data_IF_618846867700
#
_entry.id   IF_618846867700
#
_cell.length_a   1.000
_cell.length_b   1.000
_cell.length_c   1.000
_cell.angle_alpha   90.00
_cell.angle_beta   90.00
_cell.angle_gamma   90.00
#
_symmetry.space_group_name_H-M   'P 1'
#
loop_
_entity.id
_entity.type
_entity.pdbx_description
1 polymer ?
#
# COMPACT_ATOMS: atom_id res chain seq x y z
N UNK A 1 -30.38 -26.82 -36.98
CA UNK A 1 -30.89 -26.19 -35.09
C UNK A 1 -28.80 -26.76 -34.37
N UNK A 2 -29.10 -28.13 -34.29
CA UNK A 2 -27.28 -28.53 -33.25
C UNK A 2 -26.05 -27.97 -34.34
N UNK A 3 -26.28 -28.05 -35.07
CA UNK A 3 -25.03 -27.31 -35.99
C UNK A 3 -24.50 -25.97 -35.93
N UNK A 4 -25.65 -24.99 -35.66
CA UNK A 4 -25.63 -23.61 -35.26
C UNK A 4 -25.48 -23.33 -33.84
N UNK A 5 -26.38 -23.86 -32.85
CA UNK A 5 -26.06 -24.90 -31.29
C UNK A 5 -24.05 -24.76 -31.36
N UNK A 6 -24.01 -25.74 -32.24
CA UNK A 6 -22.33 -26.15 -32.19
C UNK A 6 -21.31 -25.18 -32.34
N UNK A 7 -21.79 -24.30 -33.11
CA UNK A 7 -21.09 -22.85 -33.67
C UNK A 7 -21.10 -22.06 -32.55
N UNK A 8 -22.42 -21.44 -32.34
CA UNK A 8 -21.99 -20.49 -31.02
C UNK A 8 -21.51 -21.02 -29.88
N UNK A 9 -21.60 -22.43 -29.51
CA UNK A 9 -20.86 -22.63 -28.17
C UNK A 9 -19.03 -22.54 -28.32
N UNK A 10 -18.80 -23.01 -29.69
CA UNK A 10 -17.28 -23.18 -30.30
C UNK A 10 -16.91 -21.46 -30.19
N UNK A 11 -18.19 -20.38 -30.48
CA UNK A 11 -17.60 -19.08 -30.47
C UNK A 11 -17.01 -18.72 -29.07
N UNK A 12 -18.49 -18.80 -28.24
CA UNK A 12 -18.43 -18.64 -27.33
C UNK A 12 -16.94 -18.99 -26.09
N UNK A 13 -16.92 -20.18 -26.29
CA UNK A 13 -15.51 -21.33 -25.36
C UNK A 13 -14.61 -20.53 -26.19
N UNK A 14 -14.04 -19.94 -27.80
CA UNK A 14 -12.70 -19.32 -27.88
C UNK A 14 -13.19 -18.04 -27.19
N UNK A 15 -13.89 -17.02 -27.42
CA UNK A 15 -13.72 -15.79 -26.83
C UNK A 15 -13.48 -16.19 -25.22
N UNK A 16 -13.91 -16.59 -24.18
CA UNK A 16 -13.51 -17.06 -23.11
C UNK A 16 -12.01 -17.27 -23.04
N UNK A 17 -11.59 -18.19 -23.59
CA UNK A 17 -10.45 -18.44 -23.70
C UNK A 17 -9.39 -17.65 -23.99
N UNK A 18 -9.56 -16.56 -25.45
CA UNK A 18 -9.29 -15.98 -25.73
C UNK A 18 -9.09 -14.07 -24.44
N UNK A 19 -10.02 -14.06 -23.78
CA UNK A 19 -10.39 -13.18 -22.90
C UNK A 19 -8.79 -13.40 -21.79
N UNK A 20 -9.57 -14.85 -21.32
CA UNK A 20 -8.35 -15.46 -20.30
C UNK A 20 -6.79 -15.40 -20.75
N UNK A 21 -6.48 -15.74 -21.67
CA UNK A 21 -5.17 -15.51 -22.47
C UNK A 21 -4.75 -14.33 -22.08
N UNK A 22 -5.52 -13.21 -22.62
CA UNK A 22 -5.60 -11.77 -22.94
C UNK A 22 -5.05 -11.36 -21.98
N UNK A 23 -6.10 -11.28 -20.87
CA UNK A 23 -5.51 -10.99 -19.69
C UNK A 23 -4.54 -11.10 -18.62
N UNK A 24 -4.03 -12.35 -19.11
CA UNK A 24 -2.43 -12.76 -18.41
C UNK A 24 -1.37 -12.35 -19.52
N UNK A 25 -1.85 -12.03 -20.84
CA UNK A 25 -0.34 -11.41 -21.35
C UNK A 25 -0.71 -10.15 -20.93
N UNK A 26 -2.08 -9.29 -20.47
CA UNK A 26 -1.61 -8.29 -20.17
C UNK A 26 -1.08 -7.89 -19.24
N UNK A 27 -1.25 -8.63 -18.21
CA UNK A 27 -0.52 -8.32 -16.56
C UNK A 27 1.20 -8.64 -16.91
N UNK A 28 1.30 -9.41 -17.56
CA UNK A 28 3.07 -9.76 -18.01
C UNK A 28 3.61 -8.48 -18.39
N UNK A 29 2.61 -7.82 -19.48
CA UNK A 29 3.10 -6.45 -20.30
C UNK A 29 2.63 -5.05 -19.16
N UNK A 30 1.91 -5.39 -17.86
CA UNK A 30 1.83 -3.91 -17.40
C UNK A 30 3.36 -3.34 -16.68
N UNK A 31 3.66 -2.19 -16.60
CA UNK A 31 4.76 -1.25 -16.10
C UNK A 31 5.00 -1.90 -14.69
N UNK A 32 5.90 -2.60 -14.54
CA UNK A 32 6.64 -2.92 -13.20
C UNK A 32 7.98 -1.83 -13.00
N UNK A 33 7.46 -0.57 -13.38
CA UNK A 33 8.41 0.36 -13.11
C UNK A 33 8.69 0.58 -12.14
N UNK A 34 9.78 0.45 -11.53
CA UNK A 34 10.08 0.46 -10.32
C UNK A 34 9.35 -0.87 -9.12
N UNK A 35 10.13 -1.24 -8.17
CA UNK A 35 9.43 -2.60 -7.21
C UNK A 35 8.24 -1.73 -6.79
N UNK A 36 7.66 -0.58 -6.11
CA UNK A 36 6.73 -0.32 -5.70
C UNK A 36 5.36 0.10 -6.83
N UNK A 37 5.55 -0.07 -7.70
CA UNK A 37 4.57 -0.56 -9.18
C UNK A 37 4.13 -2.07 -9.09
N UNK A 38 4.73 -3.43 -8.94
CA UNK A 38 4.52 -4.21 -8.71
C UNK A 38 4.34 -4.63 -7.42
N UNK A 39 4.16 -3.80 -6.06
CA UNK A 39 3.64 -4.29 -4.74
C UNK A 39 2.46 -4.67 -4.82
N UNK A 40 1.35 -3.70 -5.79
CA UNK A 40 -0.09 -3.92 -5.59
C UNK A 40 -0.41 -5.36 -6.03
N UNK A 41 0.69 -5.51 -7.30
CA UNK A 41 0.07 -7.00 -8.04
C UNK A 41 0.47 -8.10 -6.77
N UNK A 42 1.52 -7.61 -5.91
CA UNK A 42 2.26 -8.78 -5.31
C UNK A 42 0.88 -9.39 -4.30
N UNK A 43 -0.13 -8.44 -3.78
CA UNK A 43 -0.95 -8.73 -3.28
C UNK A 43 -1.89 -9.99 -2.98
N UNK A 44 -2.27 -10.13 -4.73
CA UNK A 44 -2.87 -11.43 -5.24
C UNK A 44 -1.93 -12.87 -4.98
N UNK A 45 -0.68 -12.89 -4.75
CA UNK A 45 0.30 -13.77 -4.45
C UNK A 45 -0.04 -14.65 -3.09
N UNK A 46 -0.44 -13.66 -2.29
CA UNK A 46 -1.08 -13.98 -0.60
C UNK A 46 -2.11 -14.73 -0.47
N UNK A 47 -2.30 -16.05 -0.18
CA UNK A 47 -3.28 -16.96 0.55
C UNK A 47 -4.60 -16.11 0.78
N UNK A 48 -5.64 -16.11 -0.15
CA UNK A 48 -7.11 -15.88 0.50
C UNK A 48 -7.41 -16.14 2.05
N UNK A 49 -8.04 -15.09 2.51
CA UNK A 49 -8.18 -15.50 3.98
C UNK A 49 -7.33 -15.22 5.26
N UNK A 50 -5.71 -15.20 4.73
CA UNK A 50 -5.02 -15.05 5.64
C UNK A 50 -3.94 -14.33 6.13
N UNK A 51 -4.71 -13.12 5.95
CA UNK A 51 -4.54 -11.51 6.42
C UNK A 51 -4.88 -11.42 7.55
N UNK A 52 -3.90 -10.98 8.97
CA UNK A 52 -4.31 -10.44 9.85
C UNK A 52 -4.32 -9.01 9.97
N UNK A 53 -3.78 -8.17 9.10
CA UNK A 53 -3.34 -6.80 9.23
C UNK A 53 -3.01 -6.37 7.78
N UNK A 54 -4.11 -5.36 7.30
CA UNK A 54 -3.49 -4.49 5.90
C UNK A 54 -3.23 -3.31 6.00
N UNK A 55 -1.86 -2.73 5.31
CA UNK A 55 -1.63 -1.59 5.67
C UNK A 55 -2.04 -0.51 4.51
N UNK A 56 -2.12 0.43 4.08
CA UNK A 56 -2.70 1.15 3.62
C UNK A 56 -1.90 2.78 3.47
N UNK A 57 -1.27 3.35 2.76
CA UNK A 57 -1.18 4.29 1.93
C UNK A 57 0.13 4.86 1.20
N UNK A 58 1.20 5.93 1.12
CA UNK A 58 1.68 6.30 0.42
C UNK A 58 3.25 5.78 0.17
N UNK A 59 3.80 6.30 -0.58
CA UNK A 59 5.60 5.76 0.80
C UNK A 59 6.06 6.04 1.35
N UNK A 60 5.23 6.58 1.96
CA UNK A 60 5.23 6.73 3.99
C UNK A 60 4.79 5.03 4.20
N UNK A 61 3.73 4.65 3.80
CA UNK A 61 3.51 3.24 4.31
C UNK A 61 4.83 2.15 4.22
N UNK A 62 4.74 2.34 3.15
CA UNK A 62 5.62 1.20 2.48
C UNK A 62 7.00 0.46 2.96
N UNK A 63 7.82 2.61 3.21
CA UNK A 63 8.99 2.63 3.71
C UNK A 63 8.76 2.48 5.40
N UNK A 64 7.55 2.79 6.30
CA UNK A 64 7.65 3.18 6.97
C UNK A 64 7.49 1.90 7.91
N UNK A 65 6.63 0.58 7.53
CA UNK A 65 6.02 -0.37 7.97
C UNK A 65 6.24 -2.13 7.30
N UNK A 66 7.03 -2.45 8.35
CA UNK A 66 7.65 -3.70 7.97
C UNK A 66 6.96 -5.19 8.12
N UNK A 67 6.15 -5.40 7.07
CA UNK A 67 5.65 -6.83 7.64
C UNK A 67 6.08 -8.21 8.08
N UNK A 68 7.51 -8.03 7.84
CA UNK A 68 8.60 -9.34 8.06
C UNK A 68 9.11 -8.72 9.44
N UNK A 69 9.06 -7.59 10.13
CA UNK A 69 9.34 -7.10 11.62
C UNK A 69 8.01 -7.76 12.44
N UNK A 70 6.82 -7.39 11.94
CA UNK A 70 5.50 -7.78 12.59
C UNK A 70 5.54 -9.52 12.62
N UNK A 71 5.61 -10.22 11.65
CA UNK A 71 6.03 -11.51 11.73
C UNK A 71 6.54 -11.86 12.73
N UNK A 72 7.72 -11.54 12.19
CA UNK A 72 9.04 -11.95 13.43
C UNK A 72 9.34 -11.49 15.12
N UNK A 73 8.31 -10.34 15.39
CA UNK A 73 7.77 -9.84 16.46
C UNK A 73 6.62 -10.46 17.18
N UNK A 74 5.73 -10.81 16.19
CA UNK A 74 4.82 -10.83 17.20
C UNK A 74 3.57 -12.27 16.54
N UNK A 75 4.46 -12.88 15.67
CA UNK A 75 3.60 -13.99 14.68
C UNK A 75 2.52 -13.23 13.46
N UNK A 76 1.98 -12.24 13.88
CA UNK A 76 1.00 -11.44 12.83
C UNK A 76 1.54 -11.10 11.33
N UNK A 77 -0.01 -11.87 10.49
CA UNK A 77 0.58 -11.95 9.38
C UNK A 77 0.35 -10.32 8.83
N UNK A 78 0.80 -9.76 7.87
CA UNK A 78 0.15 -8.24 7.42
C UNK A 78 1.05 -8.44 5.99
N UNK A 79 0.26 -7.06 5.15
CA UNK A 79 0.61 -6.47 4.07
C UNK A 79 0.82 -5.03 3.84
N UNK A 80 1.64 -4.47 3.38
CA UNK A 80 1.28 -2.98 2.57
C UNK A 80 0.55 -3.13 1.30
N UNK A 81 -0.63 -2.61 1.06
CA UNK A 81 -0.92 -2.45 0.05
C UNK A 81 -0.66 -0.69 -0.40
N UNK A 82 0.39 -0.52 -0.69
CA UNK A 82 0.98 1.12 -1.09
C UNK A 82 1.63 1.26 -2.15
N UNK A 83 1.30 2.64 -2.92
CA UNK A 83 2.00 2.75 -4.06
C UNK A 83 2.19 4.30 -3.88
N UNK A 84 3.19 5.14 -5.00
CA UNK A 84 3.91 6.16 -4.62
C UNK A 84 2.77 6.92 -4.79
N UNK A 85 2.75 8.06 -3.55
CA UNK A 85 1.98 9.19 -3.67
C UNK A 85 0.91 8.79 -3.62
N UNK A 86 -0.12 7.69 -2.63
CA UNK A 86 -1.47 7.06 -2.93
C UNK A 86 -2.46 8.11 -1.81
N UNK A 87 -3.08 8.94 -2.65
CA UNK A 87 -4.13 9.27 -2.09
C UNK A 87 -4.98 8.95 -1.20
N UNK A 88 -6.07 9.49 -0.11
CA UNK A 88 -7.44 9.18 -0.01
C UNK A 88 -8.02 8.40 -0.40
N UNK A 89 -8.43 8.85 -1.60
CA UNK A 89 -9.11 8.06 -2.86
C UNK A 89 -8.60 6.84 -3.37
N UNK A 90 -7.30 7.01 -3.40
CA UNK A 90 -6.64 5.77 -4.73
C UNK A 90 -6.48 4.85 -2.83
N UNK A 91 -6.46 5.14 -1.42
CA UNK A 91 -6.55 3.82 -1.01
C UNK A 91 -7.53 3.31 -0.76
N UNK A 92 -8.83 4.04 -0.50
CA UNK A 92 -10.46 3.76 -0.43
C UNK A 92 -10.86 2.63 -1.63
N UNK A 93 -9.88 2.89 -2.62
CA UNK A 93 -10.25 1.96 -4.05
C UNK A 93 -9.82 0.47 -3.65
N UNK A 94 -8.44 0.67 -3.20
CA UNK A 94 -7.53 -0.29 -2.66
C UNK A 94 -7.81 -1.31 -2.03
N UNK A 95 -8.49 -0.52 -0.81
CA UNK A 95 -9.26 -1.09 0.63
C UNK A 95 -10.60 -2.11 -0.25
N UNK A 96 -11.14 -1.07 -0.75
CA UNK A 96 -12.64 -2.23 -1.28
C UNK A 96 -11.77 -3.39 -2.00
N UNK A 97 -10.98 -2.94 -3.02
CA UNK A 97 -9.88 -4.63 -3.93
C UNK A 97 -9.76 -5.45 -2.66
N UNK A 98 -8.95 -5.20 -1.86
CA UNK A 98 -8.43 -6.05 -0.86
C UNK A 98 -9.31 -6.93 -0.40
N UNK A 99 -10.29 -6.14 0.28
CA UNK A 99 -11.53 -6.63 0.94
C UNK A 99 -12.24 -7.68 -0.23
N UNK A 100 -11.92 -7.59 -1.40
CA UNK A 100 -12.58 -9.23 -2.15
C UNK A 100 -12.11 -10.39 -2.31
N UNK A 101 -10.51 -10.07 -1.44
CA UNK A 101 -9.91 -11.44 -1.63
C UNK A 101 -9.50 -11.72 0.43
N UNK A 102 -9.72 -10.66 0.90
CA UNK A 102 -8.89 -11.02 2.43
C UNK A 102 -10.27 -10.07 3.28
N UNK A 103 -9.54 -10.94 4.34
CA UNK A 103 -10.98 -10.13 5.48
C UNK A 103 -9.90 -9.70 7.09
N UNK A 104 -9.26 -9.03 6.58
CA UNK A 104 -8.28 -8.46 7.99
C UNK A 104 -9.18 -8.01 9.04
N UNK A 105 -8.34 -8.38 10.41
CA UNK A 105 -8.64 -8.06 11.75
C UNK A 105 -8.46 -6.60 11.66
N UNK A 106 -7.54 -5.81 11.14
CA UNK A 106 -7.68 -4.48 11.15
C UNK A 106 -6.66 -3.78 9.71
N UNK A 107 -6.80 -2.87 9.99
CA UNK A 107 -6.49 -1.95 8.30
C UNK A 107 -5.73 -0.50 9.20
N UNK A 108 -4.52 -0.59 8.67
CA UNK A 108 -3.93 0.26 9.51
C UNK A 108 -3.95 1.57 8.35
N UNK A 109 -4.01 2.74 8.48
CA UNK A 109 -3.87 3.59 7.46
C UNK A 109 -3.16 4.30 7.87
N UNK A 110 -1.93 4.86 6.78
CA UNK A 110 -0.86 6.00 6.51
C UNK A 110 -1.18 7.00 6.57
N UNK A 111 -0.95 8.01 7.15
CA UNK A 111 -2.07 9.60 6.72
C UNK A 111 -1.35 10.52 6.80
N UNK A 112 0.38 10.56 5.72
CA UNK A 112 0.95 11.30 5.53
C UNK A 112 -0.09 12.12 3.94
N UNK A 113 -0.13 11.24 3.10
CA UNK A 113 -0.72 11.70 2.08
C UNK A 113 -2.40 12.69 2.05
N UNK A 114 -2.53 12.43 3.62
CA UNK A 114 -4.26 13.19 3.65
C UNK A 114 -4.22 14.68 3.41
N UNK A 115 -2.64 15.91 3.29
CA UNK A 115 -2.73 16.80 3.03
C UNK A 115 -3.14 17.21 1.43
N UNK A 116 -3.26 16.12 0.52
CA UNK A 116 -3.44 16.54 -0.73
C UNK A 116 -5.06 16.88 -0.76
N UNK A 117 -5.19 17.54 -1.80
CA UNK A 117 -6.92 18.44 -1.85
C UNK A 117 -7.57 17.55 -2.96
N UNK A 118 -6.73 16.53 -4.10
CA UNK A 118 -7.56 16.23 -5.88
C UNK A 118 -7.62 14.33 -5.61
N UNK A 119 -7.94 13.88 -5.93
CA UNK A 119 -8.36 12.71 -6.24
C UNK A 119 -7.27 11.40 -6.21
N UNK A 120 -6.23 12.66 -7.34
CA UNK A 120 -4.91 11.16 -7.23
C UNK A 120 -3.88 12.51 -8.24
N UNK A 121 -2.71 12.38 -7.83
CA UNK A 121 -1.62 13.11 -8.13
C UNK A 121 -1.24 13.85 -9.90
N UNK A 122 -0.97 12.90 -10.33
CA UNK A 122 -0.53 12.44 -11.76
C UNK A 122 -0.72 11.35 -12.50
N UNK A 123 -1.35 11.15 -13.80
CA UNK A 123 -1.72 9.66 -14.49
C UNK A 123 -0.79 8.48 -14.04
N UNK A 124 0.64 9.25 -14.10
CA UNK A 124 1.38 7.86 -13.58
C UNK A 124 1.38 7.38 -12.58
N UNK A 125 0.99 8.24 -11.25
CA UNK A 125 0.59 7.57 -10.20
C UNK A 125 -0.33 6.71 -9.93
N UNK A 126 -1.63 7.57 -10.19
CA UNK A 126 -2.72 6.67 -10.63
C UNK A 126 -2.82 5.31 -11.24
N UNK A 127 -1.98 5.13 -12.34
CA UNK A 127 -1.63 3.59 -13.03
C UNK A 127 -0.73 3.04 -12.30
N UNK A 128 0.13 3.45 -11.46
CA UNK A 128 0.79 2.82 -10.42
C UNK A 128 0.01 1.94 -9.35
N UNK A 129 -1.13 2.63 -8.88
CA UNK A 129 -1.93 2.31 -7.90
C UNK A 129 -2.98 1.21 -8.87
N UNK A 130 -3.31 1.57 -9.96
CA UNK A 130 -4.79 1.18 -10.43
C UNK A 130 -4.38 -0.16 -11.44
N UNK A 131 -3.59 -0.20 -12.46
CA UNK A 131 -2.64 -1.04 -13.32
C UNK A 131 -2.51 -2.20 -12.82
N UNK A 132 -1.87 -2.26 -11.47
CA UNK A 132 -1.73 -3.87 -11.30
C UNK A 132 -2.80 -4.36 -10.69
N UNK A 133 -4.29 -3.74 -10.38
CA UNK A 133 -5.34 -4.04 -10.02
C UNK A 133 -6.03 -5.22 -11.21
N UNK A 134 -6.23 -6.64 -10.62
CA UNK A 134 -7.02 -7.57 -11.64
C UNK A 134 -7.94 -7.02 -12.08
N UNK A 135 -8.21 -7.19 -13.30
CA UNK A 135 -9.97 -6.11 -14.14
C UNK A 135 -11.16 -6.88 -12.97
N UNK A 136 -12.08 -5.72 -12.94
CA UNK A 136 -12.95 -6.55 -11.79
C UNK A 136 -13.61 -5.04 -11.38
N UNK A 137 -14.89 -5.23 -10.78
CA UNK A 137 -15.90 -3.82 -10.13
C UNK A 137 -15.14 -2.87 -9.80
N UNK A 138 -14.45 -3.32 -8.45
CA UNK A 138 -13.64 -2.35 -7.94
C UNK A 138 -13.07 -1.30 -8.95
N UNK A 139 -12.18 -1.95 -9.63
CA UNK A 139 -11.47 -0.99 -10.70
C UNK A 139 -12.23 -0.30 -11.97
N UNK A 140 -13.02 -0.74 -12.52
CA UNK A 140 -14.26 0.06 -12.80
C UNK A 140 -15.11 1.36 -12.39
N UNK A 141 -15.32 1.20 -11.02
CA UNK A 141 -16.09 1.88 -10.11
C UNK A 141 -14.66 3.07 -10.11
N UNK A 142 -13.55 2.92 -9.73
CA UNK A 142 -12.13 3.71 -9.65
C UNK A 142 -12.40 4.21 -10.44
N UNK A 143 -11.85 3.65 -12.07
CA UNK A 143 -12.40 4.57 -12.91
C UNK A 143 -13.12 5.59 -13.63
N UNK A 144 -14.29 4.53 -13.13
CA UNK A 144 -15.36 5.54 -13.38
C UNK A 144 -15.54 7.15 -12.46
N UNK A 145 -15.24 6.43 -11.22
CA UNK A 145 -14.66 7.70 -10.45
C UNK A 145 -13.89 8.81 -10.57
N UNK A 146 -12.81 8.23 -10.67
CA UNK A 146 -11.50 9.37 -10.54
C UNK A 146 -11.38 10.01 -12.33
N UNK A 147 -11.81 9.52 -13.27
CA UNK A 147 -11.84 9.34 -14.35
C UNK A 147 -12.71 10.25 -15.15
N UNK A 148 -13.75 10.40 -14.20
CA UNK A 148 -15.39 10.97 -14.89
C UNK A 148 -15.32 11.41 -15.72
N UNK A 149 -14.31 12.78 -16.50
CA UNK A 149 -13.99 13.41 -17.18
C UNK A 149 -14.02 12.68 -18.41
N UNK A 150 -13.04 11.74 -18.61
CA UNK A 150 -12.98 11.02 -19.64
C UNK A 150 -13.97 9.85 -20.29
N UNK A 151 -13.81 10.15 -21.96
CA UNK A 151 -14.81 9.54 -22.46
C UNK A 151 -14.26 7.95 -22.71
N UNK A 152 -15.86 6.82 -22.63
CA UNK A 152 -15.79 5.75 -22.41
C UNK A 152 -14.41 5.09 -23.42
N UNK A 153 -14.06 5.40 -24.53
CA UNK A 153 -12.95 5.45 -25.31
C UNK A 153 -11.49 5.14 -24.98
N UNK A 154 -11.54 6.19 -23.75
CA UNK A 154 -10.37 6.77 -23.05
C UNK A 154 -9.93 5.78 -21.84
N UNK A 155 -11.19 6.00 -21.31
CA UNK A 155 -11.11 4.99 -20.19
C UNK A 155 -10.86 3.42 -20.59
N UNK A 156 -11.29 2.95 -21.44
CA UNK A 156 -10.96 1.52 -22.32
C UNK A 156 -9.31 1.59 -21.48
N UNK A 157 -8.47 2.58 -21.86
CA UNK A 157 -6.81 2.42 -21.74
C UNK A 157 -6.23 1.76 -20.46
N UNK A 158 -7.56 2.23 -19.73
CA UNK A 158 -6.90 2.01 -18.12
C UNK A 158 -7.68 0.59 -17.07
N UNK A 159 -8.52 0.62 -17.90
CA UNK A 159 -9.31 -1.06 -18.05
C UNK A 159 -8.39 -2.41 -18.64
N UNK A 160 -7.70 -1.62 -19.47
CA UNK A 160 -7.10 -3.07 -20.15
C UNK A 160 -5.34 -2.32 -20.44
N UNK A 161 -4.52 -2.57 -19.08
CA UNK A 161 -3.39 -1.91 -19.35
C UNK A 161 -1.94 -2.61 -20.57
N UNK A 162 -2.58 -3.34 -21.08
CA UNK A 162 -2.08 -3.84 -22.71
C UNK A 162 -2.26 -2.35 -23.62
N UNK A 163 -3.34 -1.58 -23.84
CA UNK A 163 -3.45 -1.30 -24.80
C UNK A 163 -2.24 0.18 -24.93
N UNK A 164 -1.97 0.06 -22.83
CA UNK A 164 -0.50 1.61 -23.12
C UNK A 164 0.70 0.78 -23.39
N UNK A 165 0.67 -0.74 -22.92
CA UNK A 165 2.20 -1.04 -22.75
C UNK A 165 2.43 -2.03 -23.70
N UNK A 166 1.72 -2.38 -24.68
CA UNK A 166 2.32 -3.40 -25.68
C UNK A 166 3.21 -3.65 -26.58
N UNK A 167 4.41 -1.95 -26.80
CA UNK A 167 5.33 -2.12 -27.00
C UNK A 167 6.55 -2.56 -26.33
N UNK A 168 6.00 -3.26 -24.60
CA UNK A 168 7.33 -3.13 -23.97
C UNK A 168 7.62 -5.02 -24.30
N UNK A 169 7.05 -5.72 -25.22
CA UNK A 169 7.52 -6.89 -25.65
C UNK A 169 9.36 -7.42 -25.19
N UNK A 170 9.90 -5.97 -26.43
CA UNK A 170 11.03 -5.93 -26.44
C UNK A 170 11.81 -5.90 -25.22
N UNK A 171 11.65 -5.38 -24.01
CA UNK A 171 11.68 -5.34 -22.80
C UNK A 171 11.35 -5.85 -21.58
N UNK A 172 10.84 -7.19 -21.78
CA UNK A 172 10.04 -7.93 -21.13
C UNK A 172 11.77 -8.90 -20.42
N UNK A 173 11.79 -9.19 -19.24
CA UNK A 173 12.65 -9.46 -17.94
C UNK A 173 12.21 -11.18 -17.84
N UNK A 174 12.60 -11.65 -17.06
CA UNK A 174 12.20 -13.05 -16.19
C UNK A 174 11.41 -12.68 -14.68
N UNK A 175 11.93 -11.57 -14.42
CA UNK A 175 10.97 -10.76 -12.83
C UNK A 175 9.31 -10.31 -13.61
N UNK A 176 9.43 -10.42 -15.33
CA UNK A 176 8.43 -9.96 -15.68
C UNK A 176 7.22 -11.30 -15.25
N UNK A 177 7.81 -12.30 -15.68
CA UNK A 177 7.03 -13.74 -15.62
C UNK A 177 7.08 -14.04 -13.62
N UNK A 178 7.90 -13.64 -13.00
CA UNK A 178 7.94 -14.64 -11.91
C UNK A 178 8.03 -13.21 -10.51
N UNK A 179 6.93 -12.89 -10.01
CA UNK A 179 7.50 -11.85 -8.72
C UNK A 179 7.55 -13.43 -7.70
N UNK A 180 8.38 -12.94 -6.53
CA UNK A 180 8.85 -13.29 -5.56
C UNK A 180 8.37 -11.94 -4.32
N UNK A 181 7.23 -11.64 -3.79
CA UNK A 181 7.09 -10.44 -3.27
C UNK A 181 7.29 -10.76 -1.72
N UNK A 182 8.71 -11.31 -1.37
CA UNK A 182 8.88 -11.55 -0.16
C UNK A 182 9.39 -10.72 0.97
N UNK A 183 9.09 -9.22 0.70
CA UNK A 183 8.60 -8.02 1.29
C UNK A 183 7.18 -7.88 1.72
N UNK A 184 6.02 -8.44 1.12
CA UNK A 184 4.82 -8.07 1.20
C UNK A 184 4.39 -7.29 1.19
N UNK A 185 4.67 -6.63 0.05
CA UNK A 185 4.49 -4.80 0.00
C UNK A 185 5.57 -3.78 0.24
N UNK A 186 5.87 -4.25 1.35
CA UNK A 186 6.86 -3.06 2.17
C UNK A 186 8.35 -2.92 1.13
N UNK A 187 9.47 -1.97 1.90
CA UNK A 187 10.48 -1.84 0.89
C UNK A 187 11.46 -1.45 1.96
N UNK A 188 12.86 -1.21 1.83
CA UNK A 188 13.97 -1.86 2.59
C UNK A 188 14.55 -0.39 2.20
N UNK A 189 15.85 0.10 2.65
CA UNK A 189 16.78 0.68 2.92
C UNK A 189 17.06 1.05 3.64
N UNK A 190 18.63 0.80 4.09
CA UNK A 190 18.86 0.66 5.44
C UNK A 190 20.35 2.16 5.12
N UNK A 191 20.27 3.33 3.99
CA UNK A 191 21.05 3.78 4.04
C UNK A 191 20.57 5.20 5.30
N UNK A 192 21.36 5.89 5.57
CA UNK A 192 20.81 6.89 6.64
C UNK A 192 21.36 8.41 5.63
N UNK A 193 20.02 9.35 5.80
CA UNK A 193 19.92 10.85 5.85
C UNK A 193 20.07 11.65 7.00
N UNK A 194 20.80 11.74 6.93
CA UNK A 194 20.69 12.94 8.44
C UNK A 194 20.30 14.36 8.39
N UNK A 195 18.71 14.32 9.16
CA UNK A 195 17.76 15.65 9.06
C UNK A 195 18.04 16.33 9.92
N UNK A 196 17.76 17.82 10.25
CA UNK A 196 17.35 18.44 11.35
C UNK A 196 15.81 18.20 11.56
N UNK A 197 15.41 17.96 12.90
CA UNK A 197 14.24 17.91 13.73
C UNK A 197 13.91 18.82 13.80
N UNK A 198 12.84 19.35 12.67
CA UNK A 198 12.01 21.20 13.39
C UNK A 198 10.77 20.72 14.56
N UNK A 199 10.82 19.45 14.67
CA UNK A 199 9.68 19.08 15.73
C UNK A 199 8.56 19.26 14.79
N UNK A 200 7.50 19.39 15.57
CA UNK A 200 5.59 19.11 14.92
C UNK A 200 5.26 20.62 14.99
N UNK A 201 4.27 20.96 13.86
CA UNK A 201 3.57 22.35 13.49
C UNK A 201 3.18 22.95 15.38
N UNK A 202 2.46 23.95 15.37
CA UNK A 202 1.88 24.79 16.39
C UNK A 202 0.89 24.59 16.13
N UNK A 203 -0.15 25.03 15.04
CA UNK A 203 -1.44 25.06 14.71
C UNK A 203 -1.73 23.88 13.40
N UNK A 204 -3.28 23.54 13.82
CA UNK A 204 -3.73 22.46 13.23
C UNK A 204 -3.86 23.19 11.68
N UNK A 205 -3.94 22.29 10.59
CA UNK A 205 -4.28 22.88 9.47
C UNK A 205 -5.39 21.99 8.94
N UNK A 206 -6.32 22.46 8.83
CA UNK A 206 -7.93 21.85 7.79
C UNK A 206 -7.47 20.52 7.11
N UNK A 207 -7.69 19.42 7.05
CA UNK A 207 -7.89 18.16 6.08
C UNK A 207 -8.72 18.41 5.02
N UNK A 208 -8.60 18.89 4.07
CA UNK A 208 -8.71 18.92 2.44
C UNK A 208 -10.19 17.97 2.58
N UNK A 209 -10.94 18.71 2.04
CA UNK A 209 -12.32 18.09 2.11
C UNK A 209 -12.58 16.94 1.04
N UNK A 210 -11.94 16.68 0.11
CA UNK A 210 -11.56 15.61 -1.08
C UNK A 210 -10.93 14.60 0.24
N UNK A 211 -9.90 14.45 0.49
CA UNK A 211 -9.28 13.80 1.58
C UNK A 211 -10.13 13.08 2.83
N UNK A 212 -10.48 14.20 3.13
CA UNK A 212 -11.42 13.94 4.81
C UNK A 212 -13.14 13.05 4.37
N UNK A 213 -13.73 13.09 2.63
CA UNK A 213 -14.61 12.52 2.09
C UNK A 213 -13.89 10.59 2.30
N UNK A 214 -12.79 10.81 1.46
CA UNK A 214 -12.80 9.44 1.24
C UNK A 214 -11.87 8.45 2.82
N UNK A 215 -11.27 9.40 3.59
CA UNK A 215 -11.17 9.10 4.89
C UNK A 215 -12.45 8.39 5.62
N UNK A 216 -13.70 9.46 5.87
CA UNK A 216 -14.78 8.67 6.41
C UNK A 216 -15.17 7.73 5.11
N UNK A 217 -15.39 7.47 3.88
CA UNK A 217 -15.36 6.15 3.30
C UNK A 217 -14.34 5.24 3.58
N UNK A 218 -13.43 5.03 4.20
CA UNK A 218 -12.86 4.00 4.58
C UNK A 218 -12.65 3.70 5.94
N UNK A 219 -13.15 4.48 6.85
CA UNK A 219 -13.46 4.20 8.73
C UNK A 219 -14.95 3.93 8.08
N UNK A 220 -15.60 4.14 7.42
CA UNK A 220 -17.76 3.43 7.39
C UNK A 220 -16.96 2.42 6.92
N UNK A 221 -16.24 2.00 5.52
CA UNK A 221 -16.16 0.48 5.26
C UNK A 221 -15.62 -0.54 5.58
N UNK A 222 -14.78 0.09 6.76
CA UNK A 222 -13.98 -0.94 7.89
C UNK A 222 -14.97 -1.44 8.73
N UNK A 223 -16.01 0.11 9.41
CA UNK A 223 -17.05 -0.40 10.38
C UNK A 223 -18.04 -1.26 10.25
N UNK A 224 -17.88 -1.44 8.97
CA UNK A 224 -19.70 -2.13 7.99
C UNK A 224 -19.01 -3.35 7.93
N UNK A 225 -17.81 -3.70 7.69
CA UNK A 225 -17.29 -5.14 7.74
C UNK A 225 -16.82 -5.19 9.24
N UNK A 226 -16.71 -4.64 10.28
CA UNK A 226 -16.54 -5.12 11.73
C UNK A 226 -15.06 -5.08 11.95
N UNK A 227 -14.17 -4.44 11.04
CA UNK A 227 -12.74 -4.02 10.91
C UNK A 227 -11.85 -3.18 11.91
N UNK A 228 -11.44 -3.40 12.44
CA UNK A 228 -10.58 -1.90 13.44
C UNK A 228 -9.41 -1.16 12.52
N UNK A 229 -10.39 -0.27 12.37
CA UNK A 229 -9.75 1.06 11.92
C UNK A 229 -8.62 1.84 12.69
N UNK A 230 -7.24 1.45 12.22
CA UNK A 230 -6.00 2.85 12.97
C UNK A 230 -5.72 3.03 11.96
N UNK A 231 -4.78 4.11 12.45
CA UNK A 231 -4.22 5.27 12.10
C UNK A 231 -2.76 5.47 12.31
N UNK A 232 -1.46 6.11 11.16
CA UNK A 232 -0.01 6.57 11.95
C UNK A 232 0.19 7.44 10.97
N UNK A 233 1.31 7.94 11.75
CA UNK A 233 1.80 9.36 10.68
C UNK A 233 3.54 8.60 11.17
N UNK A 234 4.04 8.02 10.09
CA UNK A 234 5.11 7.87 10.17
C UNK A 234 6.65 9.74 10.27
N UNK A 235 7.41 9.74 11.46
CA UNK A 235 8.25 10.73 10.85
C UNK A 235 8.33 11.34 9.65
N UNK A 236 8.51 12.57 9.25
CA UNK A 236 9.38 12.97 7.69
C UNK A 236 10.05 14.31 8.16
N UNK A 237 10.98 14.45 7.48
CA UNK A 237 11.74 15.85 7.55
C UNK A 237 11.23 16.87 6.43
N UNK A 238 11.77 17.88 6.06
CA UNK A 238 11.94 18.97 4.83
C UNK A 238 11.64 18.10 3.91
N UNK A 239 11.02 18.18 2.93
CA UNK A 239 10.93 17.50 1.31
C UNK A 239 11.05 18.05 0.66
N UNK A 240 9.91 19.18 0.59
CA UNK A 240 9.97 20.20 -0.18
C UNK A 240 10.53 22.03 0.35
N UNK A 241 9.99 22.24 1.07
CA UNK A 241 10.02 23.66 1.88
C UNK A 241 9.81 23.48 3.43
N UNK A 242 10.34 24.38 3.57
CA UNK A 242 9.68 24.41 5.48
C UNK A 242 8.27 24.79 5.37
N UNK A 243 7.73 25.83 4.50
CA UNK A 243 6.10 26.07 4.73
C UNK A 243 5.53 24.61 4.43
N UNK A 244 5.80 24.24 3.16
CA UNK A 244 5.48 23.11 2.96
C UNK A 244 5.35 21.72 3.78
N UNK A 245 6.48 21.57 4.79
CA UNK A 245 6.60 21.14 5.68
C UNK A 245 5.38 21.20 6.99
N UNK A 246 5.71 22.74 7.45
CA UNK A 246 4.79 22.86 8.57
C UNK A 246 2.72 22.97 8.07
N UNK A 247 2.86 22.94 7.13
CA UNK A 247 1.42 23.00 6.48
C UNK A 247 1.02 21.46 6.73
N UNK A 248 1.86 20.13 5.95
CA UNK A 248 1.60 18.86 6.46
C UNK A 248 1.71 18.47 7.82
N UNK A 249 2.41 18.73 8.49
CA UNK A 249 2.60 18.63 10.00
C UNK A 249 0.99 19.27 10.52
N UNK A 250 0.69 20.16 9.88
CA UNK A 250 -0.09 20.98 10.32
C UNK A 250 -2.05 19.43 10.56
N UNK A 251 -1.73 19.47 9.12
CA UNK A 251 -2.78 18.66 8.34
C UNK A 251 -3.04 17.63 9.18
N UNK A 252 -1.73 16.93 10.16
CA UNK A 252 -1.47 15.81 10.75
C UNK A 252 -1.87 15.70 12.23
N UNK A 253 -1.66 17.30 12.94
CA UNK A 253 -2.77 18.01 14.42
C UNK A 253 -3.61 17.58 13.95
N UNK A 254 -4.83 17.61 12.59
CA UNK A 254 -5.99 17.75 12.51
C UNK A 254 -6.35 16.18 12.57
N UNK A 255 -5.53 15.25 11.65
CA UNK A 255 -5.91 14.22 11.56
C UNK A 255 -5.94 13.24 13.17
N UNK A 256 -4.93 13.71 13.97
CA UNK A 256 -5.22 13.49 15.35
C UNK A 256 -6.80 14.09 15.86
N UNK A 257 -6.98 14.98 16.26
CA UNK A 257 -7.92 15.54 16.30
C UNK A 257 -9.12 14.80 15.50
N UNK A 258 -9.43 14.47 14.47
CA UNK A 258 -10.35 13.63 14.02
C UNK A 258 -10.20 12.07 14.38
N UNK A 259 -9.37 11.57 14.46
CA UNK A 259 -8.72 10.42 14.85
C UNK A 259 -9.51 10.03 16.85
N UNK A 260 -9.46 11.11 17.66
CA UNK A 260 -10.07 11.22 18.57
C UNK A 260 -11.40 11.23 18.38
N UNK A 261 -11.81 12.48 17.80
CA UNK A 261 -13.60 12.40 17.73
C UNK A 261 -14.28 11.70 17.37
N UNK A 262 -13.61 10.16 16.58
CA UNK A 262 -13.72 9.19 15.87
C UNK A 262 -14.13 7.75 16.33
N UNK A 263 -13.24 8.09 17.51
CA UNK A 263 -12.40 6.60 18.62
C UNK A 263 -11.37 6.33 17.99
N UNK A 264 -10.72 6.40 17.13
CA UNK A 264 -9.67 6.09 16.26
C UNK A 264 -8.33 6.05 16.92
N UNK A 265 -7.70 4.18 17.20
CA UNK A 265 -6.47 4.64 17.54
C UNK A 265 -5.56 5.35 16.40
N UNK A 266 -4.66 6.36 16.79
CA UNK A 266 -3.59 7.08 16.27
C UNK A 266 -2.41 7.02 16.68
N UNK A 267 -1.44 6.88 15.84
CA UNK A 267 0.10 6.66 16.53
C UNK A 267 0.77 7.76 15.67
N UNK A 268 0.91 9.03 15.86
CA UNK A 268 1.54 10.24 15.70
C UNK A 268 3.08 10.20 16.19
N UNK A 269 3.67 9.43 15.69
CA UNK A 269 4.84 8.98 16.24
C UNK A 269 6.00 10.04 16.69
N UNK A 270 5.83 11.26 15.84
CA UNK A 270 6.79 12.32 15.81
C UNK A 270 6.47 13.49 16.65
N UNK A 271 5.34 13.36 16.98
CA UNK A 271 5.03 13.89 18.19
C UNK A 271 5.28 13.52 19.23
N UNK A 272 4.62 12.45 19.29
CA UNK A 272 4.45 11.67 20.75
C UNK A 272 6.18 11.14 21.45
N UNK A 273 6.56 10.38 20.13
CA UNK A 273 7.90 9.94 20.39
C UNK A 273 7.92 8.60 21.19
N UNK A 274 7.06 7.77 21.05
CA UNK A 274 6.76 6.36 21.49
C UNK A 274 7.74 5.52 21.08
N UNK A 275 7.98 6.05 19.71
CA UNK A 275 8.84 4.77 18.64
C UNK A 275 10.41 4.73 19.23
N UNK A 276 10.53 6.02 19.62
CA UNK A 276 12.07 7.05 19.73
C UNK A 276 12.90 6.67 18.19
N UNK A 277 12.11 7.47 17.57
CA UNK A 277 12.47 7.55 15.86
C UNK A 277 13.58 8.74 16.28
N UNK A 278 14.54 8.62 15.41
CA UNK A 278 15.66 9.65 15.40
C UNK A 278 16.00 10.27 13.87
N UNK A 279 15.67 11.64 13.64
CA UNK A 279 15.47 12.12 12.12
C UNK A 279 17.05 12.07 11.49
N UNK A 280 18.04 12.19 12.24
CA UNK A 280 19.59 11.45 11.90
C UNK A 280 19.83 10.86 11.98
N UNK A 281 19.24 9.12 12.20
CA UNK A 281 19.44 8.44 12.30
C UNK A 281 18.85 7.21 11.54
N UNK A 282 17.32 7.47 11.72
CA UNK A 282 16.58 6.49 10.86
C UNK A 282 15.44 6.98 9.72
N UNK A 283 16.02 8.18 8.66
CA UNK A 283 15.75 8.60 7.13
C UNK A 283 16.87 8.27 6.51
N UNK A 284 16.61 7.30 5.23
CA UNK A 284 17.03 6.98 4.24
C UNK A 284 16.94 8.12 2.95
N UNK A 285 16.14 9.25 3.24
CA UNK A 285 15.91 10.96 2.36
C UNK A 285 15.60 11.84 3.09
N UNK A 286 15.25 12.41 2.70
CA UNK A 286 14.29 13.82 3.27
C UNK A 286 12.94 13.54 4.08
N UNK A 287 12.38 12.28 3.70
CA UNK A 287 10.95 12.11 4.14
C UNK A 287 10.36 10.67 4.36
N UNK A 288 11.55 9.54 4.15
CA UNK A 288 11.34 8.46 4.13
C UNK A 288 11.95 7.96 5.42
N UNK A 289 11.45 6.65 6.11
CA UNK A 289 12.03 6.09 6.73
C UNK A 289 13.04 5.64 6.48
N UNK A 290 14.42 4.71 6.75
CA UNK A 290 15.25 3.51 6.47
C UNK A 290 14.07 2.40 7.46
N UNK A 291 14.95 1.27 6.91
CA UNK A 291 14.38 0.01 7.41
C UNK A 291 14.80 -0.04 9.19
N UNK A 292 15.27 0.65 9.47
CA UNK A 292 15.82 0.67 11.38
C UNK A 292 14.41 1.40 12.04
N UNK A 293 14.34 2.83 11.37
CA UNK A 293 13.22 3.60 11.89
C UNK A 293 11.65 2.86 11.64
N UNK A 294 11.19 1.99 10.43
CA UNK A 294 10.26 1.46 10.22
C UNK A 294 10.27 0.11 10.86
N UNK A 295 11.16 -0.37 11.45
CA UNK A 295 11.06 -1.64 12.41
C UNK A 295 10.74 -1.08 14.07
N UNK A 296 11.11 0.25 14.31
CA UNK A 296 10.67 0.89 15.81
C UNK A 296 9.45 1.52 15.51
N UNK A 297 8.75 1.70 14.79
CA UNK A 297 7.63 2.28 14.03
C UNK A 297 6.62 0.67 14.17
N UNK A 298 7.37 -0.61 13.33
CA UNK A 298 6.57 -1.74 13.27
C UNK A 298 5.91 -1.90 14.51
N UNK A 299 7.31 -2.30 15.52
CA UNK A 299 7.42 -2.99 16.80
C UNK A 299 6.47 -2.03 17.89
N UNK A 300 6.23 -1.00 17.29
CA UNK A 300 5.36 -0.05 18.21
C UNK A 300 3.70 -0.82 17.99
N UNK A 301 3.66 -0.52 16.73
CA UNK A 301 1.97 -0.73 16.19
C UNK A 301 2.06 -2.17 16.57
N UNK A 302 3.41 -3.17 16.63
CA UNK A 302 2.77 -4.85 16.53
C UNK A 302 2.26 -4.89 17.96
N UNK A 303 2.93 -4.09 18.88
CA UNK A 303 3.00 -4.08 20.79
C UNK A 303 1.00 -3.78 20.59
N UNK A 304 0.75 -2.65 19.76
CA UNK A 304 -0.86 -2.30 20.18
C UNK A 304 -1.73 -3.48 19.65
N UNK A 305 -1.30 -3.95 18.36
CA UNK A 305 -2.48 -5.08 18.01
C UNK A 305 -2.11 -6.13 18.94
N UNK A 306 -1.04 -6.43 19.39
CA UNK A 306 -0.93 -7.68 19.91
C UNK A 306 -1.89 -7.50 21.71
N UNK A 307 -1.23 -6.76 22.01
CA UNK A 307 -2.11 -6.30 23.50
C UNK A 307 -3.19 -5.90 24.07
N UNK A 308 -3.73 -5.05 22.73
CA UNK A 308 -4.98 -4.46 23.10
C UNK A 308 -5.64 -4.54 22.61
N UNK A 309 -5.36 -5.15 21.12
CA UNK A 309 -6.24 -5.88 20.19
C UNK A 309 -6.38 -7.12 20.36
N UNK A 310 -5.64 -8.08 21.07
CA UNK A 310 -5.34 -9.27 20.93
C UNK A 310 -5.12 -10.12 20.03
N UNK A 311 -4.62 -9.60 19.05
CA UNK A 311 -4.35 -10.44 17.76
C UNK A 311 -3.49 -11.78 18.03
N UNK A 312 -3.85 -13.02 17.42
CA UNK A 312 -3.45 -14.14 17.67
C UNK A 312 -1.73 -14.17 16.98
N UNK A 313 -1.12 -15.16 17.59
CA UNK A 313 -0.04 -15.58 16.60
C UNK A 313 0.24 -17.00 16.01
N UNK A 314 0.43 -16.62 14.73
CA UNK A 314 0.29 -17.88 14.31
C UNK A 314 1.56 -18.88 13.55
N UNK A 315 2.76 -18.08 14.46
CA UNK A 315 3.99 -18.83 14.63
C UNK A 315 3.41 -20.41 14.69
N UNK A 316 4.67 -21.32 13.76
CA UNK A 316 4.43 -22.35 13.49
C UNK A 316 2.92 -23.14 13.63
N UNK A 317 1.79 -22.84 12.91
CA UNK A 317 0.94 -22.93 12.66
C UNK A 317 0.95 -23.48 10.98
N UNK A 318 0.86 -24.79 10.78
CA UNK A 318 0.53 -24.98 9.14
C UNK A 318 -0.15 -23.85 8.26
N UNK A 319 0.75 -23.85 7.16
CA UNK A 319 0.03 -23.58 6.19
C UNK A 319 0.79 -21.70 6.28
N UNK A 320 0.99 -21.45 7.67
CA UNK A 320 2.19 -20.46 7.89
C UNK A 320 3.87 -20.32 7.05
N UNK A 321 4.44 -21.38 6.89
CA UNK A 321 5.41 -21.54 6.50
C UNK A 321 6.28 -20.69 5.22
N UNK A 322 5.28 -20.06 4.32
CA UNK A 322 5.86 -19.00 4.03
C UNK A 322 6.29 -17.66 4.56
N UNK A 323 5.70 -17.15 5.74
CA UNK A 323 6.19 -16.22 6.59
C UNK A 323 7.56 -16.40 6.99
N UNK A 324 7.81 -17.78 7.46
CA UNK A 324 9.43 -17.68 8.24
C UNK A 324 10.47 -18.15 6.95
N UNK A 325 9.74 -18.49 5.92
CA UNK A 325 10.68 -18.20 4.39
C UNK A 325 10.71 -17.18 4.21
N UNK A 326 10.16 -16.27 4.42
CA UNK A 326 9.84 -14.61 3.67
C UNK A 326 11.07 -14.07 5.21
N UNK A 327 10.68 -13.71 6.06
CA UNK A 327 11.85 -13.66 7.12
C UNK A 327 13.13 -14.02 6.73
N UNK A 328 13.33 -15.05 6.51
CA UNK A 328 14.78 -15.76 6.27
C UNK A 328 15.76 -14.89 4.89
N UNK A 329 14.20 -14.56 4.22
CA UNK A 329 14.95 -13.65 2.61
C UNK A 329 15.26 -12.35 3.26
N UNK A 330 14.43 -11.96 4.02
CA UNK A 330 14.60 -10.31 4.35
C UNK A 330 15.86 -10.07 5.62
N UNK A 331 16.28 -11.30 6.07
CA UNK A 331 17.24 -10.75 7.17
C UNK A 331 18.28 -11.05 6.18
N UNK A 332 18.57 -11.88 4.92
CA UNK A 332 19.18 -11.96 4.35
C UNK A 332 20.03 -10.72 3.33
N UNK A 333 18.78 -9.98 2.79
CA UNK A 333 18.83 -9.07 1.90
C UNK A 333 19.15 -7.89 3.20
N UNK A 334 18.70 -7.25 4.39
CA UNK A 334 19.05 -6.60 5.09
C UNK A 334 20.41 -6.79 5.37
N UNK A 335 21.29 -7.97 5.89
CA UNK A 335 22.67 -8.59 5.99
C UNK A 335 23.40 -7.51 5.01
N UNK A 336 22.94 -7.91 3.68
CA UNK A 336 24.02 -7.86 2.29
C UNK A 336 23.54 -5.95 2.21
N UNK A 337 22.87 -5.50 2.51
CA UNK A 337 22.14 -4.06 2.52
C UNK A 337 23.24 -3.05 3.71
N UNK A 338 23.68 -3.43 4.65
CA UNK A 338 24.35 -3.33 6.10
C UNK A 338 25.74 -3.37 4.98
N UNK A 339 26.06 -4.68 4.83
CA UNK A 339 27.70 -5.16 4.39
C UNK A 339 28.14 -3.78 3.43
N UNK A 340 27.10 -3.45 2.42
CA UNK A 340 27.66 -2.56 1.12
C UNK A 340 27.85 -1.21 1.74
N UNK A 341 27.06 -0.95 2.82
CA UNK A 341 27.28 0.60 3.55
C UNK A 341 28.72 0.39 4.45
N UNK A 342 29.65 -0.18 4.67
CA UNK A 342 30.60 -0.43 5.67
C UNK A 342 32.19 -0.38 4.36
N UNK A 343 31.63 -0.82 2.85
CA UNK A 343 32.51 -1.02 1.93
C UNK A 343 32.35 1.07 1.25
#
# INVERSE_FOLDING_TARGET
>A
MKKRVGRIVSVVAFLILFCILFLRVSEIFRAKTSNASDMVHTFYDIEEDTLDVLCLGSSHAYYGFQPNVLWNEYGITSCVLGSPQQTAALSYYLLKEALQYQKPEVVLFESYYLWFDQLYTKEERLRQAMDPMRFGTVKMEMVDELLGDLSWKEKFNYYVPFMTYHQRWQELENSDFHSKPYLKGSFMRANVHSMEDLGVAREAVEIPETSLEYLNKMVELCENEGIHFVMFCTPFGVIDSEEGYWEKQGVVLSVEEYAKENNIPFFFFQKTGEAGISLTEDLCDTGHLNVYGAEKCTKTIGQYLSQELGLKSHKGEIGYESWDADYTLYLKDLEAMIAKQEE
#
